data_IF_568066851451
#
_entry.id   IF_568066851451
#
_cell.length_a   1.000
_cell.length_b   1.000
_cell.length_c   1.000
_cell.angle_alpha   90.00
_cell.angle_beta   90.00
_cell.angle_gamma   90.00
#
_symmetry.space_group_name_H-M   'P 1'
#
loop_
_entity.id
_entity.type
_entity.pdbx_description
1 polymer ?
#
# COMPACT_ATOMS: atom_id res chain seq x y z
N UNK A 1 17.98 11.28 -25.08
CA UNK A 1 17.83 9.93 -24.32
C UNK A 1 16.40 9.89 -23.04
N UNK A 2 15.32 10.22 -24.03
CA UNK A 2 14.31 10.10 -22.93
C UNK A 2 13.50 8.86 -22.70
N UNK A 3 13.46 7.70 -23.70
CA UNK A 3 12.65 6.51 -23.71
C UNK A 3 12.86 5.78 -22.24
N UNK A 4 14.34 5.31 -22.01
CA UNK A 4 14.87 4.48 -21.74
C UNK A 4 14.83 4.82 -19.48
N UNK A 5 14.89 6.38 -19.62
CA UNK A 5 14.47 6.79 -18.25
C UNK A 5 13.17 6.59 -18.24
N UNK A 6 12.16 7.10 -18.69
CA UNK A 6 11.06 6.46 -18.96
C UNK A 6 10.59 5.34 -18.42
N UNK A 7 10.92 4.23 -18.89
CA UNK A 7 10.74 3.04 -18.69
C UNK A 7 11.58 2.33 -17.29
N UNK A 8 12.05 2.97 -16.93
CA UNK A 8 13.28 3.01 -15.50
C UNK A 8 12.07 3.14 -14.87
N UNK A 9 11.51 4.40 -14.69
CA UNK A 9 10.88 5.10 -13.63
C UNK A 9 9.24 4.43 -13.36
N UNK A 10 9.16 3.99 -14.68
CA UNK A 10 7.82 3.36 -14.32
C UNK A 10 7.73 1.91 -13.98
N UNK A 11 9.04 1.37 -13.81
CA UNK A 11 9.23 -0.13 -13.44
C UNK A 11 9.22 -0.22 -12.14
N UNK A 12 9.99 1.22 -11.23
CA UNK A 12 10.03 1.62 -10.21
C UNK A 12 9.04 1.41 -9.54
N UNK A 13 8.17 2.51 -10.43
CA UNK A 13 6.75 2.80 -9.38
C UNK A 13 5.75 1.61 -9.29
N UNK A 14 5.74 0.75 -10.57
CA UNK A 14 4.97 -0.79 -10.48
C UNK A 14 5.61 -1.32 -9.33
N UNK A 15 6.76 -1.55 -9.26
CA UNK A 15 7.49 -2.63 -7.93
C UNK A 15 7.31 -1.65 -6.71
N UNK A 16 6.87 0.01 -6.50
CA UNK A 16 6.97 0.42 -5.19
C UNK A 16 5.08 0.31 -4.59
N UNK A 17 4.65 0.42 -5.56
CA UNK A 17 2.82 0.23 -5.22
C UNK A 17 2.45 -1.16 -5.42
N UNK A 18 3.24 -2.59 -5.89
CA UNK A 18 2.94 -3.67 -5.41
C UNK A 18 3.24 -3.88 -4.05
N UNK A 19 4.21 -4.14 -3.25
CA UNK A 19 4.24 -4.31 -2.18
C UNK A 19 2.67 -3.87 -1.31
N UNK A 20 2.68 -2.67 -1.18
CA UNK A 20 1.42 -1.77 -0.11
C UNK A 20 0.09 -2.95 -0.74
N UNK A 21 -0.50 -3.10 -2.27
CA UNK A 21 -1.52 -3.46 -2.74
C UNK A 21 -1.79 -4.87 -2.27
N UNK A 22 -0.49 -5.79 -2.23
CA UNK A 22 -1.04 -7.35 -1.26
C UNK A 22 -0.85 -7.04 -0.21
N UNK A 23 -0.66 -5.91 0.78
CA UNK A 23 -0.65 -6.26 2.37
C UNK A 23 -2.38 -5.82 2.02
N UNK A 24 -2.35 -4.86 1.34
CA UNK A 24 -3.78 -4.46 1.52
C UNK A 24 -4.75 -5.42 1.44
N UNK A 25 -4.50 -6.26 0.65
CA UNK A 25 -5.66 -7.58 -0.33
C UNK A 25 -5.31 -8.54 0.74
N UNK A 26 -4.46 -8.73 1.51
CA UNK A 26 -4.10 -9.91 2.28
C UNK A 26 -4.99 -9.16 4.01
N UNK A 27 -4.87 -7.92 3.91
CA UNK A 27 -5.66 -7.44 5.01
C UNK A 27 -7.29 -7.60 4.97
N UNK A 28 -7.37 -6.95 3.90
CA UNK A 28 -9.33 -7.30 3.90
C UNK A 28 -9.48 -8.87 3.41
N UNK A 29 -9.01 -9.48 2.75
CA UNK A 29 -9.29 -10.82 3.18
C UNK A 29 -9.48 -11.49 4.78
N UNK A 30 -8.60 -10.91 5.78
CA UNK A 30 -8.50 -11.31 7.23
C UNK A 30 -9.24 -10.71 7.92
N UNK A 31 -9.46 -9.44 7.13
CA UNK A 31 -10.61 -8.75 8.12
C UNK A 31 -12.34 -9.37 7.88
N UNK A 32 -12.33 -9.50 6.75
CA UNK A 32 -14.01 -10.25 5.84
C UNK A 32 -14.10 -11.47 6.63
N UNK A 33 -13.05 -12.41 7.11
CA UNK A 33 -12.82 -13.23 7.81
C UNK A 33 -13.30 -13.59 8.92
N UNK A 34 -12.27 -12.11 9.94
CA UNK A 34 -12.49 -11.97 11.04
C UNK A 34 -13.96 -11.96 11.73
N UNK A 35 -14.55 -10.95 10.82
CA UNK A 35 -15.87 -10.37 10.75
C UNK A 35 -17.29 -11.40 10.86
N UNK A 36 -16.46 -12.50 9.92
CA UNK A 36 -17.55 -13.80 9.32
C UNK A 36 -18.18 -14.39 11.01
N UNK A 37 -16.75 -14.59 11.28
CA UNK A 37 -16.95 -15.54 12.34
C UNK A 37 -17.46 -14.81 13.68
N UNK A 38 -16.97 -13.60 13.70
CA UNK A 38 -17.33 -12.65 14.82
C UNK A 38 -17.76 -11.55 14.63
N UNK A 39 -19.08 -11.00 14.62
CA UNK A 39 -19.29 -10.04 14.04
C UNK A 39 -19.68 -8.80 14.98
N UNK A 40 -19.54 -8.87 16.27
CA UNK A 40 -19.51 -7.85 17.41
C UNK A 40 -18.27 -7.52 17.72
N UNK A 41 -17.12 -8.28 17.12
CA UNK A 41 -15.73 -7.77 17.05
C UNK A 41 -15.59 -6.30 15.93
N UNK A 42 -16.67 -5.83 15.28
CA UNK A 42 -16.58 -5.16 14.25
C UNK A 42 -15.87 -3.80 14.51
N UNK A 43 -16.14 -3.44 15.85
CA UNK A 43 -15.65 -2.23 16.48
C UNK A 43 -13.74 -1.83 16.52
N UNK A 44 -13.34 -2.97 16.96
CA UNK A 44 -12.02 -3.22 17.04
C UNK A 44 -11.52 -3.76 16.10
N UNK A 45 -12.29 -4.51 15.38
CA UNK A 45 -10.90 -5.00 14.00
C UNK A 45 -10.75 -3.72 13.12
N UNK A 46 -12.24 -3.17 12.80
CA UNK A 46 -11.88 -2.21 11.71
C UNK A 46 -11.09 -0.78 12.67
N UNK A 47 -11.05 -0.52 14.16
CA UNK A 47 -9.72 0.30 14.40
C UNK A 47 -8.32 0.27 13.58
N UNK A 48 -8.16 -1.84 13.97
CA UNK A 48 -6.67 -2.17 13.91
C UNK A 48 -6.61 -1.98 12.42
N UNK A 49 -7.57 -2.27 11.47
CA UNK A 49 -7.61 -1.71 10.02
C UNK A 49 -7.06 -0.15 9.37
N UNK A 50 -7.73 0.01 9.97
CA UNK A 50 -7.43 1.27 9.82
C UNK A 50 -6.17 1.99 10.04
N UNK A 51 -5.63 1.57 11.53
CA UNK A 51 -4.42 1.65 11.69
C UNK A 51 -3.43 1.20 10.93
N UNK A 52 -3.68 -0.63 10.11
CA UNK A 52 -2.53 -0.76 9.39
C UNK A 52 -2.57 0.08 8.05
N UNK A 53 -3.68 0.41 7.58
CA UNK A 53 -4.07 1.13 6.23
C UNK A 53 -2.96 2.37 6.59
N UNK A 54 -2.98 2.96 7.64
CA UNK A 54 -2.03 4.12 7.46
C UNK A 54 -0.74 4.04 7.72
N UNK A 55 -0.42 3.17 8.31
CA UNK A 55 1.15 2.70 7.75
C UNK A 55 1.28 2.11 6.20
N UNK A 56 0.67 1.14 5.83
CA UNK A 56 0.80 0.74 4.74
C UNK A 56 0.55 2.27 3.46
N UNK A 57 -0.11 3.01 3.66
CA UNK A 57 -0.08 4.00 2.62
C UNK A 57 1.00 5.14 3.38
N UNK A 58 1.61 5.19 4.15
CA UNK A 58 2.98 5.91 4.80
C UNK A 58 4.25 5.52 4.13
N UNK A 59 4.14 4.01 4.40
CA UNK A 59 5.32 3.28 3.05
C UNK A 59 5.05 3.77 1.66
N UNK A 60 3.86 4.00 1.01
CA UNK A 60 3.41 4.39 -0.21
C UNK A 60 4.45 5.52 -0.37
N UNK A 61 3.35 6.56 0.22
CA UNK A 61 3.97 7.82 0.05
C UNK A 61 5.40 7.93 0.40
N UNK A 62 6.05 7.39 1.54
CA UNK A 62 7.72 7.55 1.17
C UNK A 62 8.35 7.37 -0.05
N UNK A 63 7.90 5.85 -0.54
CA UNK A 63 8.28 5.58 -1.36
C UNK A 63 8.23 6.33 -3.06
N UNK A 64 7.15 7.23 -3.61
CA UNK A 64 7.05 7.88 -4.06
C UNK A 64 7.35 9.77 -3.98
N UNK A 65 7.88 9.94 -2.59
CA UNK A 65 8.63 10.83 -2.51
C UNK A 65 10.12 10.54 -2.62
N UNK A 66 10.50 9.66 -2.56
CA UNK A 66 12.10 9.04 -2.86
C UNK A 66 11.89 9.36 -4.20
N UNK A 67 11.35 8.67 -4.97
CA UNK A 67 11.16 8.53 -6.67
C UNK A 67 11.13 9.89 -7.49
N UNK A 68 9.59 11.21 -6.64
CA UNK A 68 10.03 11.87 -6.89
C UNK A 68 11.27 13.27 -6.46
N UNK A 69 12.05 12.90 -5.35
CA UNK A 69 13.69 13.35 -5.23
C UNK A 69 14.89 13.28 -5.96
N UNK A 70 14.59 11.67 -6.59
CA UNK A 70 15.67 11.08 -7.64
C UNK A 70 15.16 11.96 -9.18
N UNK A 71 14.39 11.89 -9.26
CA UNK A 71 13.61 12.22 -10.82
C UNK A 71 12.87 13.22 -10.66
N UNK A 72 12.67 13.83 -9.88
CA UNK A 72 12.04 15.27 -9.76
C UNK A 72 13.46 16.63 -10.14
N UNK A 73 12.91 16.85 -11.73
CA UNK A 73 13.58 18.14 -12.34
C UNK A 73 13.12 19.19 -11.62
#
# INVERSE_FOLDING_TARGET
MQWGETFLIISIMMIAVMGPSVVIAVLGYAVIKALSRNPSAASKVFMGMVIMLIFVEAISIVAILIVFQLFGK
#
